data_IF_269837420071
#
_entry.id   IF_269837420071
#
_cell.length_a   1.000
_cell.length_b   1.000
_cell.length_c   1.000
_cell.angle_alpha   90.00
_cell.angle_beta   90.00
_cell.angle_gamma   90.00
#
_symmetry.space_group_name_H-M   'P 1'
#
loop_
_entity.id
_entity.type
_entity.pdbx_description
1 polymer ?
#
# COMPACT_ATOMS: atom_id res chain seq x y z
N UNK A 1 6.90 -3.77 -20.00
CA UNK A 1 6.05 -3.92 -19.27
C UNK A 1 6.51 -4.20 -17.96
N UNK A 2 6.35 -3.83 -16.83
CA UNK A 2 7.16 -3.88 -15.61
C UNK A 2 6.21 -4.92 -14.41
N UNK A 3 7.67 -5.60 -13.63
CA UNK A 3 6.58 -6.72 -12.74
C UNK A 3 7.23 -5.92 -11.53
N UNK A 4 6.13 -6.68 -10.55
CA UNK A 4 6.35 -5.89 -8.98
C UNK A 4 5.49 -7.56 -7.88
N UNK A 5 6.36 -7.22 -6.94
CA UNK A 5 5.96 -7.99 -5.71
C UNK A 5 4.86 -7.08 -4.95
N UNK A 6 3.62 -7.43 -4.68
CA UNK A 6 2.85 -6.74 -3.61
C UNK A 6 2.60 -7.81 -2.28
N UNK A 7 2.99 -7.32 -1.12
CA UNK A 7 2.92 -8.03 0.38
C UNK A 7 2.07 -7.62 1.27
N UNK A 8 1.14 -8.65 1.50
CA UNK A 8 0.16 -8.21 2.86
C UNK A 8 0.81 -8.97 4.19
N UNK A 9 1.97 -9.92 4.21
CA UNK A 9 2.31 -10.49 5.06
C UNK A 9 1.17 -11.68 5.86
N UNK A 10 -0.17 -12.05 5.05
CA UNK A 10 -0.43 -13.27 5.54
C UNK A 10 0.06 -14.35 6.34
N UNK A 11 -0.86 -14.49 7.36
CA UNK A 11 -0.34 -15.23 8.43
C UNK A 11 -1.39 -16.36 9.01
N UNK A 12 -2.44 -17.06 8.38
CA UNK A 12 -3.01 -17.85 8.83
C UNK A 12 -2.91 -18.29 9.58
N UNK A 13 -4.35 -18.47 11.39
CA UNK A 13 -4.05 -19.24 12.30
C UNK A 13 -3.98 -20.75 12.11
N UNK A 14 -3.65 -21.75 12.95
CA UNK A 14 -3.86 -23.07 12.96
C UNK A 14 -5.02 -23.54 13.36
N UNK A 15 -5.81 -24.55 12.32
CA UNK A 15 -7.61 -24.63 12.06
C UNK A 15 -7.88 -25.03 13.41
N UNK A 16 -6.81 -25.70 14.27
CA UNK A 16 -6.67 -26.38 15.73
C UNK A 16 -6.19 -25.21 16.84
N UNK A 17 -5.96 -23.99 16.40
CA UNK A 17 -5.22 -23.06 17.33
C UNK A 17 -5.69 -22.20 17.41
N UNK A 18 -5.95 -21.39 18.64
CA UNK A 18 -6.30 -19.99 18.82
C UNK A 18 -4.71 -19.18 18.55
N UNK A 19 -3.38 -19.67 18.43
CA UNK A 19 -2.16 -18.92 18.19
C UNK A 19 -1.45 -19.03 16.98
N UNK A 20 -0.77 -18.40 16.63
CA UNK A 20 -0.16 -19.07 15.81
C UNK A 20 1.16 -19.77 16.65
N UNK A 21 2.03 -20.66 15.70
CA UNK A 21 2.94 -21.59 16.31
C UNK A 21 4.25 -20.90 16.56
N UNK A 22 5.01 -20.72 17.79
CA UNK A 22 6.46 -19.94 18.04
C UNK A 22 7.36 -19.93 17.09
N UNK A 23 7.61 -18.47 16.31
CA UNK A 23 8.59 -18.26 15.32
C UNK A 23 7.81 -18.42 13.97
N UNK A 24 6.16 -18.37 14.02
CA UNK A 24 5.81 -18.39 12.60
C UNK A 24 5.65 -17.22 11.99
N UNK A 25 6.09 -15.71 12.73
CA UNK A 25 5.76 -14.35 12.04
C UNK A 25 7.47 -13.86 11.29
N UNK A 26 8.26 -14.65 12.72
CA UNK A 26 9.63 -14.68 12.23
C UNK A 26 9.92 -15.48 10.78
N UNK A 27 9.71 -16.64 10.66
CA UNK A 27 9.15 -17.54 9.59
C UNK A 27 9.38 -16.55 8.28
N UNK A 28 7.99 -16.31 8.65
CA UNK A 28 6.98 -15.65 7.54
C UNK A 28 8.04 -13.91 7.12
N UNK A 29 8.61 -13.22 7.76
CA UNK A 29 9.15 -12.04 7.13
C UNK A 29 10.98 -12.25 6.68
N UNK A 30 11.35 -13.65 7.39
CA UNK A 30 12.76 -13.68 6.65
C UNK A 30 12.58 -14.77 5.35
N UNK A 31 11.21 -15.23 5.02
CA UNK A 31 10.94 -15.69 3.82
C UNK A 31 10.82 -14.40 2.46
N UNK A 32 10.01 -13.42 3.10
CA UNK A 32 10.12 -12.36 2.42
C UNK A 32 11.06 -11.79 2.28
N UNK A 33 12.09 -11.45 3.25
CA UNK A 33 13.04 -10.76 2.40
C UNK A 33 13.63 -11.42 1.57
N UNK A 34 13.84 -12.92 1.60
CA UNK A 34 14.94 -13.55 0.71
C UNK A 34 13.74 -13.65 -0.63
N UNK A 35 12.70 -13.74 -0.49
CA UNK A 35 11.92 -13.54 -1.65
C UNK A 35 12.28 -12.20 -2.83
N UNK A 36 12.34 -11.33 -1.92
CA UNK A 36 12.55 -9.76 -2.47
C UNK A 36 13.98 -9.32 -2.60
N UNK A 37 14.85 -9.96 -2.27
CA UNK A 37 16.32 -10.07 -2.81
C UNK A 37 16.58 -10.79 -3.74
N UNK A 38 15.63 -11.88 -3.98
CA UNK A 38 16.03 -12.80 -4.83
C UNK A 38 15.18 -12.21 -6.13
N UNK A 39 14.19 -11.48 -6.09
CA UNK A 39 13.25 -10.63 -7.34
C UNK A 39 14.16 -10.17 -7.93
N UNK A 40 14.79 -9.00 -6.93
CA UNK A 40 15.91 -8.06 -7.09
C UNK A 40 16.82 -8.39 -8.22
N UNK A 41 17.26 -9.50 -7.59
CA UNK A 41 18.32 -10.37 -8.79
C UNK A 41 17.73 -10.68 -10.07
N UNK A 42 16.54 -11.26 -9.80
CA UNK A 42 15.89 -11.31 -11.27
C UNK A 42 15.55 -10.24 -12.29
N UNK A 43 15.47 -9.00 -11.57
CA UNK A 43 15.21 -7.78 -12.28
C UNK A 43 13.85 -7.29 -11.97
N UNK A 44 12.87 -8.18 -10.99
CA UNK A 44 12.00 -7.33 -10.64
C UNK A 44 11.98 -5.92 -10.55
N UNK A 45 10.51 -5.10 -11.13
CA UNK A 45 11.24 -3.57 -10.87
C UNK A 45 10.52 -3.20 -9.67
N UNK A 46 9.55 -3.63 -9.12
CA UNK A 46 9.10 -2.76 -8.10
C UNK A 46 8.76 -4.03 -6.39
N UNK A 47 8.71 -3.69 -4.95
CA UNK A 47 8.29 -4.22 -4.15
C UNK A 47 6.97 -3.33 -3.81
N UNK A 48 6.16 -3.83 -3.07
CA UNK A 48 4.95 -2.79 -2.52
C UNK A 48 4.68 -3.60 -1.23
N UNK A 49 4.47 -2.83 -0.24
CA UNK A 49 4.07 -3.50 0.88
C UNK A 49 3.21 -2.42 1.59
N UNK A 50 1.77 -3.13 2.55
CA UNK A 50 0.34 -2.57 2.68
C UNK A 50 1.10 -2.02 3.99
N UNK A 51 0.74 -0.89 4.42
CA UNK A 51 0.40 -0.99 5.91
C UNK A 51 -1.30 -0.94 6.32
N UNK A 52 -1.53 -2.05 7.23
CA UNK A 52 -2.66 -2.45 7.74
C UNK A 52 -2.76 -2.90 9.27
N UNK A 53 -3.42 -2.45 10.16
CA UNK A 53 -3.64 -2.63 11.55
C UNK A 53 -5.16 -3.18 12.11
N UNK A 54 -4.78 -4.02 12.99
CA UNK A 54 -5.77 -4.80 13.60
C UNK A 54 -6.68 -5.83 12.88
N UNK A 55 -5.87 -6.22 11.59
CA UNK A 55 -6.70 -7.13 10.50
C UNK A 55 -6.00 -8.60 10.65
N UNK A 56 -5.63 -9.18 11.80
CA UNK A 56 -5.02 -10.20 12.53
C UNK A 56 -4.32 -10.92 11.54
N UNK A 57 -4.73 -12.43 10.94
CA UNK A 57 -4.34 -13.21 9.85
C UNK A 57 -4.14 -12.43 8.86
N UNK A 58 -4.85 -11.41 8.40
CA UNK A 58 -4.83 -10.98 6.91
C UNK A 58 -3.53 -9.87 6.50
N UNK A 59 -2.87 -9.44 7.73
CA UNK A 59 -2.00 -8.50 7.21
C UNK A 59 -0.76 -8.25 8.49
N UNK A 60 -0.17 -8.56 8.65
CA UNK A 60 1.63 -8.57 9.80
C UNK A 60 2.09 -7.52 9.23
N UNK A 61 2.30 -7.02 7.68
CA UNK A 61 2.48 -5.17 7.58
C UNK A 61 1.85 -4.12 8.06
N UNK A 62 2.24 -4.33 9.64
CA UNK A 62 1.86 -2.76 10.10
C UNK A 62 2.82 -1.58 10.41
N UNK A 63 3.94 -1.93 9.51
CA UNK A 63 4.98 -0.81 9.62
C UNK A 63 5.84 -0.83 8.18
N UNK A 64 5.62 -1.02 7.21
CA UNK A 64 6.15 -0.97 5.73
C UNK A 64 7.58 -0.26 5.65
N UNK A 65 7.46 0.38 6.33
CA UNK A 65 8.95 1.46 6.39
C UNK A 65 10.01 0.80 6.74
N UNK A 66 9.99 -0.18 7.94
CA UNK A 66 10.83 -0.77 8.99
C UNK A 66 11.27 -2.22 7.58
N UNK A 67 10.23 -3.22 7.37
CA UNK A 67 11.03 -3.79 5.99
C UNK A 67 11.67 -3.13 4.58
N UNK A 68 10.90 -2.20 4.27
CA UNK A 68 11.60 -1.09 3.27
C UNK A 68 12.86 -0.62 3.78
N UNK A 69 13.30 -0.18 4.51
CA UNK A 69 14.43 0.53 5.34
C UNK A 69 15.25 -0.93 5.56
N UNK A 70 15.08 -2.37 5.89
CA UNK A 70 16.10 -3.42 5.90
C UNK A 70 16.71 -3.56 4.37
N UNK A 71 15.56 -4.01 3.54
CA UNK A 71 15.42 -4.43 1.55
C UNK A 71 16.37 -3.12 1.17
N UNK A 72 16.27 -1.77 1.70
CA UNK A 72 16.61 -0.89 0.78
C UNK A 72 18.49 -0.99 1.06
N UNK A 73 18.77 -1.93 2.32
CA UNK A 73 20.78 -2.18 2.63
C UNK A 73 20.79 -3.22 1.64
N UNK A 74 19.88 -3.91 1.22
CA UNK A 74 19.78 -5.71 1.32
C UNK A 74 20.22 -5.36 -0.88
N UNK A 75 19.34 -4.75 -1.40
CA UNK A 75 18.71 -4.86 -2.45
C UNK A 75 19.15 -3.88 -3.21
N UNK A 76 19.27 -3.67 -4.35
CA UNK A 76 20.55 -2.81 -5.24
C UNK A 76 19.34 -1.78 -6.99
N UNK A 77 18.25 -2.47 -6.87
CA UNK A 77 18.13 -1.92 -8.26
C UNK A 77 16.20 -1.54 -7.77
N UNK A 78 15.55 -2.54 -7.24
CA UNK A 78 14.00 -3.19 -7.05
C UNK A 78 13.69 -1.87 -6.73
N UNK A 79 12.54 -0.81 -6.70
CA UNK A 79 12.00 -0.05 -5.92
C UNK A 79 11.14 -0.37 -4.67
N UNK A 80 11.42 0.29 -3.93
CA UNK A 80 10.68 -0.17 -2.58
C UNK A 80 9.23 1.16 -2.69
N UNK A 81 8.08 0.56 -2.50
CA UNK A 81 7.20 1.08 -2.28
C UNK A 81 5.82 0.64 -0.84
N UNK A 82 5.24 1.91 -0.89
CA UNK A 82 4.38 1.71 -0.07
C UNK A 82 2.86 1.46 -0.92
N UNK A 83 2.16 0.18 -0.38
CA UNK A 83 0.89 -0.14 -1.39
C UNK A 83 -0.10 -0.02 0.04
N UNK A 84 -0.59 0.68 0.98
CA UNK A 84 -0.03 1.86 0.56
C UNK A 84 0.53 2.67 2.80
N UNK A 85 0.42 3.79 2.73
CA UNK A 85 0.71 4.48 4.11
C UNK A 85 -1.02 4.97 4.13
N UNK A 86 -1.37 4.86 5.26
CA UNK A 86 -2.20 5.35 5.67
C UNK A 86 -2.32 6.79 6.13
N UNK A 87 -2.99 7.65 5.41
CA UNK A 87 -2.72 9.16 5.61
C UNK A 87 -3.23 10.20 6.34
N UNK A 88 -4.55 9.33 7.17
CA UNK A 88 -5.14 10.31 7.98
C UNK A 88 -4.45 10.69 9.25
N UNK A 89 -4.19 11.62 9.74
CA UNK A 89 -3.62 12.41 10.58
C UNK A 89 -3.60 12.03 12.19
N UNK A 90 -4.64 11.27 12.38
CA UNK A 90 -5.10 9.95 13.50
C UNK A 90 -4.37 8.83 13.31
N UNK A 91 -3.74 8.20 12.48
CA UNK A 91 -2.76 7.01 12.18
C UNK A 91 -1.50 7.49 11.93
N UNK A 92 -1.09 8.58 11.24
CA UNK A 92 0.30 9.24 10.74
C UNK A 92 -0.01 10.18 10.45
N UNK A 93 0.49 11.44 11.81
CA UNK A 93 1.07 12.66 11.03
C UNK A 93 1.88 12.95 10.32
N UNK A 94 1.15 14.03 9.19
CA UNK A 94 1.98 14.41 8.09
C UNK A 94 3.45 14.25 7.80
N UNK A 95 3.78 15.24 8.95
CA UNK A 95 5.53 15.39 9.54
C UNK A 95 6.00 13.66 8.87
N UNK A 96 5.41 13.39 10.17
CA UNK A 96 6.04 11.81 10.43
C UNK A 96 6.41 10.96 9.36
N UNK A 97 4.98 10.70 8.24
CA UNK A 97 5.01 10.45 6.72
C UNK A 97 6.09 10.72 6.27
N UNK A 98 6.22 12.19 6.05
CA UNK A 98 7.41 12.93 5.11
C UNK A 98 9.14 12.98 5.58
N UNK A 99 9.21 12.85 6.99
CA UNK A 99 10.48 12.25 7.95
C UNK A 99 11.00 11.00 7.04
N UNK A 100 9.87 10.22 7.58
CA UNK A 100 9.88 8.71 6.98
C UNK A 100 10.20 8.38 5.28
N UNK A 101 9.45 8.92 4.63
CA UNK A 101 9.91 8.80 3.33
C UNK A 101 10.86 9.24 3.14
N UNK A 102 11.12 10.80 3.35
CA UNK A 102 12.85 11.60 2.51
C UNK A 102 13.99 10.62 3.36
N UNK A 103 13.80 9.56 4.61
CA UNK A 103 14.82 9.27 5.53
C UNK A 103 15.16 7.91 4.30
N UNK A 104 13.75 6.89 4.18
CA UNK A 104 14.05 6.12 3.45
C UNK A 104 14.96 6.06 2.03
N UNK A 105 14.40 7.62 1.40
CA UNK A 105 14.41 7.41 -0.10
C UNK A 105 16.43 7.89 -0.12
N UNK A 106 16.70 8.08 1.09
CA UNK A 106 18.14 8.81 0.96
C UNK A 106 18.88 7.41 1.36
N UNK A 107 17.87 6.40 2.09
CA UNK A 107 18.64 4.73 2.43
C UNK A 107 18.48 4.27 1.08
N UNK A 108 18.03 4.10 0.36
CA UNK A 108 18.04 3.58 -1.32
C UNK A 108 18.47 3.85 -1.89
N UNK A 109 19.16 5.77 -1.86
CA UNK A 109 19.28 6.08 -2.84
C UNK A 109 18.06 6.23 -4.13
N UNK A 110 17.06 7.18 -3.69
CA UNK A 110 16.22 7.31 -4.73
C UNK A 110 15.48 6.61 -5.18
N UNK A 111 15.32 5.21 -4.20
CA UNK A 111 14.43 4.10 -5.18
C UNK A 111 12.84 4.38 -4.44
N UNK A 112 12.53 5.11 -3.23
CA UNK A 112 11.42 4.84 -3.17
C UNK A 112 10.22 5.55 -3.84
N UNK A 113 9.14 4.46 -4.03
CA UNK A 113 7.64 4.78 -4.71
C UNK A 113 6.68 5.17 -3.03
N UNK A 114 6.20 5.90 -3.27
CA UNK A 114 5.21 6.94 -2.22
C UNK A 114 3.88 6.16 -2.52
N UNK A 115 3.16 5.33 -1.76
CA UNK A 115 1.80 4.87 -2.00
C UNK A 115 0.83 5.76 -0.76
N UNK A 116 -0.11 6.02 -0.67
CA UNK A 116 -0.81 6.63 0.23
C UNK A 116 -2.48 6.27 0.19
N UNK A 117 -2.92 6.23 1.40
CA UNK A 117 -4.44 5.58 1.13
C UNK A 117 -5.15 6.47 2.49
N UNK A 118 -6.47 6.06 2.21
CA UNK A 118 -7.73 6.77 3.46
C UNK A 118 -7.72 5.35 4.43
N UNK A 119 -7.36 3.93 4.29
CA UNK A 119 -8.07 3.37 4.87
C UNK A 119 -9.11 2.55 5.20
N UNK A 120 -9.70 1.42 4.80
CA UNK A 120 -10.62 0.52 4.37
C UNK A 120 -11.53 0.02 5.32
N UNK A 121 -10.82 -0.52 6.09
CA UNK A 121 -11.94 -1.41 7.15
C UNK A 121 -12.28 -0.51 8.59
N UNK A 122 -13.01 -1.13 8.91
CA UNK A 122 -13.87 -0.96 9.66
C UNK A 122 -13.42 -0.82 11.42
N UNK A 123 -12.63 -2.08 11.46
CA UNK A 123 -11.34 -2.30 12.53
C UNK A 123 -10.54 -1.17 12.51
N UNK A 124 -9.69 -0.64 11.78
CA UNK A 124 -8.49 0.09 11.68
C UNK A 124 -9.17 1.51 11.94
N UNK A 125 -10.33 2.06 10.93
CA UNK A 125 -10.70 3.07 11.17
C UNK A 125 -11.63 3.47 12.74
N UNK A 126 -12.15 2.28 12.85
CA UNK A 126 -12.58 2.67 14.36
C UNK A 126 -11.49 2.66 16.12
N UNK A 127 -10.51 1.35 15.35
CA UNK A 127 -9.25 1.43 16.26
C UNK A 127 -8.43 2.84 16.18
N UNK A 128 -8.54 3.69 15.72
CA UNK A 128 -8.16 5.22 15.24
C UNK A 128 -8.76 6.14 15.16
N UNK A 129 -10.29 5.26 15.79
CA UNK A 129 -11.09 7.14 16.18
C UNK A 129 -11.73 7.87 15.08
N UNK A 130 -11.34 7.13 13.70
CA UNK A 130 -11.62 7.82 12.48
C UNK A 130 -13.11 8.01 12.02
N UNK A 131 -13.83 8.80 11.49
CA UNK A 131 -15.10 8.64 11.15
C UNK A 131 -14.88 8.06 9.29
N UNK A 132 -15.45 7.52 9.52
CA UNK A 132 -15.81 7.11 7.79
C UNK A 132 -15.83 7.77 6.87
N UNK A 133 -16.88 8.56 7.08
CA UNK A 133 -17.04 9.70 5.80
C UNK A 133 -16.07 10.62 5.82
N UNK A 134 -14.85 11.37 6.71
CA UNK A 134 -13.90 11.75 6.41
C UNK A 134 -12.75 11.76 6.32
N UNK A 135 -12.54 10.18 5.98
CA UNK A 135 -11.31 9.30 5.83
C UNK A 135 -10.70 10.12 4.62
N UNK A 136 -11.21 10.12 3.39
CA UNK A 136 -11.14 11.22 1.89
C UNK A 136 -10.40 12.26 2.04
N UNK A 137 -11.34 13.50 3.03
CA UNK A 137 -10.72 14.50 2.85
C UNK A 137 -9.82 14.53 3.92
N UNK A 138 -9.77 14.19 5.28
CA UNK A 138 -7.92 13.50 6.26
C UNK A 138 -7.17 12.70 4.95
N UNK A 139 -7.31 11.99 4.46
CA UNK A 139 -6.41 11.71 3.29
C UNK A 139 -5.75 12.76 2.19
N UNK A 140 -6.67 13.63 1.68
CA UNK A 140 -6.53 14.23 0.57
C UNK A 140 -5.69 15.90 1.42
N UNK A 141 -6.02 16.10 2.47
CA UNK A 141 -5.36 17.00 2.97
C UNK A 141 -3.99 16.66 3.63
N UNK A 142 -4.03 15.48 4.51
CA UNK A 142 -2.59 15.26 4.88
C UNK A 142 -1.74 14.91 4.04
N UNK A 143 -1.84 14.87 2.65
CA UNK A 143 -1.28 13.85 1.57
C UNK A 143 0.05 15.21 0.88
N UNK A 144 -1.42 16.50 0.47
CA UNK A 144 -0.64 17.69 -0.02
C UNK A 144 -0.33 18.06 0.75
N UNK A 145 -0.01 18.39 2.09
CA UNK A 145 0.75 18.87 3.27
C UNK A 145 1.84 18.02 3.63
N UNK A 146 1.65 16.78 3.62
CA UNK A 146 2.96 15.81 3.39
C UNK A 146 4.06 16.04 2.68
N UNK A 147 3.51 16.06 1.10
CA UNK A 147 4.39 16.45 0.45
C UNK A 147 4.64 18.02 0.10
N UNK A 148 4.24 18.97 0.64
CA UNK A 148 4.53 20.09 1.02
C UNK A 148 6.01 20.56 1.59
N UNK A 149 5.70 19.58 2.84
CA UNK A 149 7.15 19.22 3.93
C UNK A 149 8.56 18.59 3.38
N UNK A 150 7.84 17.91 2.44
CA UNK A 150 9.27 16.98 1.76
C UNK A 150 10.32 17.96 1.15
N UNK A 151 9.22 19.20 0.38
CA UNK A 151 9.69 20.02 -0.64
C UNK A 151 9.93 21.59 -0.44
N UNK A 152 9.15 22.13 0.80
CA UNK A 152 9.76 23.63 1.07
C UNK A 152 10.55 23.69 2.23
N UNK A 153 11.34 24.74 2.17
CA UNK A 153 12.23 24.82 3.06
C UNK A 153 12.27 26.54 3.76
N UNK A 154 12.01 26.90 4.59
CA UNK A 154 10.94 26.01 5.61
C UNK A 154 9.75 25.79 5.18
N UNK A 155 9.25 24.71 5.78
CA UNK A 155 7.91 24.04 5.04
C UNK A 155 7.40 25.45 6.53
N UNK A 156 6.10 26.26 5.73
CA UNK A 156 5.15 27.56 6.63
C UNK A 156 4.45 27.02 7.52
N UNK A 157 4.11 25.94 7.60
CA UNK A 157 3.24 25.85 8.43
C UNK A 157 1.80 26.22 8.01
N UNK A 158 0.82 24.72 8.76
CA UNK A 158 -0.77 24.58 8.24
C UNK A 158 -1.66 24.97 9.35
N UNK A 159 -3.30 25.34 9.39
CA UNK A 159 -3.75 25.37 9.77
C UNK A 159 -5.27 24.89 9.19
N UNK A 160 -5.52 23.48 9.40
CA UNK A 160 -6.28 22.96 8.70
C UNK A 160 -7.44 22.48 9.59
N UNK A 161 -8.12 21.24 9.35
CA UNK A 161 -9.60 21.02 9.70
C UNK A 161 -9.02 19.40 10.15
N UNK A 162 -7.98 18.58 10.15
CA UNK A 162 -7.88 17.74 10.49
C UNK A 162 -6.43 17.77 11.31
N UNK A 163 -5.70 18.60 11.14
CA UNK A 163 -4.31 19.25 11.55
C UNK A 163 -3.56 20.05 11.82
N UNK A 164 -2.58 20.77 12.33
CA UNK A 164 -2.42 21.63 12.34
C UNK A 164 -0.73 21.85 12.94
N UNK A 165 0.09 22.23 12.40
CA UNK A 165 1.36 22.36 12.75
C UNK A 165 2.04 24.01 12.21
N UNK A 166 2.40 24.53 13.21
CA UNK A 166 3.50 25.84 12.77
C UNK A 166 4.53 25.33 12.08
N UNK A 167 5.30 26.56 11.23
CA UNK A 167 6.37 26.76 11.19
C UNK A 167 7.49 25.78 10.98
N UNK A 168 8.15 24.93 10.45
CA UNK A 168 9.42 24.13 10.66
C UNK A 168 9.98 24.13 9.58
N UNK A 169 11.54 23.42 9.76
CA UNK A 169 12.17 22.63 8.68
C UNK A 169 12.06 21.03 8.95
N UNK A 170 11.12 20.98 8.48
CA UNK A 170 11.20 19.21 8.46
C UNK A 170 12.43 18.94 7.35
N UNK A 171 12.52 17.52 8.03
CA UNK A 171 14.18 17.01 7.59
C UNK A 171 14.56 15.52 7.78
N UNK A 172 15.08 14.76 7.01
CA UNK A 172 15.24 15.04 5.86
C UNK A 172 14.91 15.50 4.64
N UNK A 173 15.50 15.74 3.60
CA UNK A 173 14.55 16.06 2.23
C UNK A 173 14.69 14.39 1.32
N UNK A 174 14.02 14.24 0.37
CA UNK A 174 14.59 13.57 -0.21
C UNK A 174 15.31 13.64 -1.28
N UNK A 175 15.76 12.64 -1.86
CA UNK A 175 17.07 12.61 -3.11
C UNK A 175 15.96 12.94 -4.43
N UNK A 176 14.85 12.03 -4.48
CA UNK A 176 14.37 12.03 -5.59
C UNK A 176 13.66 13.66 -5.58
N UNK A 177 13.39 14.49 -6.20
CA UNK A 177 12.88 15.87 -6.57
C UNK A 177 12.21 15.92 -7.46
N UNK A 178 10.70 16.93 -6.97
CA UNK A 178 10.18 17.67 -6.55
C UNK A 178 10.40 16.84 -4.43
N UNK A 179 10.13 15.36 -4.90
CA UNK A 179 9.31 14.09 -4.14
C UNK A 179 9.41 12.80 -4.62
N UNK A 180 9.45 11.81 -3.99
CA UNK A 180 9.14 10.38 -4.48
C UNK A 180 7.91 10.05 -5.47
N UNK A 181 7.78 9.42 -6.48
CA UNK A 181 6.14 9.45 -7.15
C UNK A 181 5.29 8.95 -6.46
N UNK A 182 4.15 9.68 -6.41
CA UNK A 182 2.96 10.03 -5.66
C UNK A 182 2.10 8.44 -6.17
N UNK A 183 1.49 7.49 -5.35
CA UNK A 183 0.44 6.73 -5.82
C UNK A 183 -0.36 6.79 -4.54
N UNK A 184 -1.52 6.06 -5.34
CA UNK A 184 -3.26 5.81 -4.24
C UNK A 184 -3.39 4.72 -4.50
N UNK A 185 -3.81 3.87 -3.14
CA UNK A 185 -4.97 2.41 -3.33
C UNK A 185 -6.36 3.08 -4.17
N UNK A 186 -6.51 2.45 -4.94
CA UNK A 186 -7.73 2.53 -6.03
C UNK A 186 -8.48 0.70 -6.04
N UNK A 187 -8.89 0.47 -5.57
CA UNK A 187 -9.93 -0.32 -5.69
C UNK A 187 -11.31 -0.33 -6.10
N UNK A 188 -11.63 0.64 -6.50
CA UNK A 188 -12.69 1.57 -7.46
C UNK A 188 -12.07 2.24 -8.77
N UNK A 189 -12.78 1.70 -9.80
CA UNK A 189 -12.73 2.77 -11.20
C UNK A 189 -12.90 4.29 -10.90
N UNK A 190 -13.47 4.62 -9.50
CA UNK A 190 -13.80 6.47 -9.24
C UNK A 190 -11.74 6.86 -8.91
N UNK A 191 -11.73 6.01 -8.05
CA UNK A 191 -10.61 6.20 -7.27
C UNK A 191 -9.22 6.60 -7.99
N UNK A 192 -9.21 5.50 -9.23
CA UNK A 192 -8.41 5.50 -10.32
C UNK A 192 -7.94 7.06 -11.39
N UNK A 193 -10.13 7.46 -11.25
CA UNK A 193 -9.99 8.55 -12.34
C UNK A 193 -10.09 9.86 -11.35
N UNK A 194 -10.13 9.45 -10.33
CA UNK A 194 -9.77 10.93 -8.93
C UNK A 194 -8.10 11.16 -9.26
N UNK A 195 -7.20 9.20 -9.22
CA UNK A 195 -6.00 9.83 -9.28
C UNK A 195 -5.36 10.24 -10.19
N UNK A 196 -6.06 9.75 -11.93
CA UNK A 196 -5.80 10.78 -12.88
C UNK A 196 -5.49 11.84 -12.70
N UNK A 197 -6.89 12.48 -12.16
CA UNK A 197 -7.36 14.00 -11.85
C UNK A 197 -5.81 14.42 -10.98
N UNK A 198 -5.33 13.81 -9.87
CA UNK A 198 -4.22 14.39 -8.89
C UNK A 198 -2.80 14.32 -9.42
N UNK A 199 -3.13 13.42 -10.58
CA UNK A 199 -1.79 13.27 -11.49
C UNK A 199 -0.45 12.46 -10.62
N UNK A 200 -1.40 11.08 -9.98
CA UNK A 200 -0.87 10.50 -9.21
C UNK A 200 -0.79 8.50 -9.60
N UNK A 201 0.30 8.00 -9.54
CA UNK A 201 -0.37 6.56 -10.18
C UNK A 201 -1.52 5.97 -9.28
N UNK A 202 -2.19 4.86 -9.50
CA UNK A 202 -3.47 4.33 -9.40
C UNK A 202 -2.80 2.81 -9.00
N UNK A 203 -3.02 2.10 -7.90
CA UNK A 203 -2.79 0.56 -7.24
C UNK A 203 -3.50 0.34 -7.39
N UNK A 204 -4.07 -0.27 -8.15
CA UNK A 204 -5.58 -1.32 -7.91
C UNK A 204 -5.58 -2.97 -8.33
N UNK A 205 -6.93 -3.42 -7.92
CA UNK A 205 -6.69 -4.81 -8.13
C UNK A 205 -8.03 -5.24 -9.73
N UNK A 206 -7.21 -6.74 -9.90
CA UNK A 206 -7.18 -7.16 -11.53
C UNK A 206 -8.49 -7.71 -11.09
N UNK A 207 -9.66 -7.44 -10.94
CA UNK A 207 -10.89 -7.98 -10.87
C UNK A 207 -11.58 -7.55 -12.03
N UNK A 208 -11.29 -6.91 -12.67
CA UNK A 208 -12.26 -6.39 -14.13
C UNK A 208 -11.42 -7.47 -15.18
N UNK A 209 -12.14 -7.36 -16.37
CA UNK A 209 -11.69 -7.89 -17.74
C UNK A 209 -10.49 -7.65 -17.99
N UNK A 210 -9.50 -8.35 -19.31
CA UNK A 210 -8.83 -7.28 -19.90
C UNK A 210 -9.47 -6.21 -21.14
N UNK A 211 -10.42 -6.62 -21.13
CA UNK A 211 -11.54 -5.22 -22.02
C UNK A 211 -11.58 -4.40 -21.20
N UNK A 212 -12.03 -4.43 -20.08
CA UNK A 212 -12.88 -3.04 -19.02
C UNK A 212 -11.45 -2.73 -18.88
N UNK A 213 -10.56 -3.35 -18.31
CA UNK A 213 -8.75 -2.74 -17.86
C UNK A 213 -8.60 -1.84 -18.98
N UNK A 214 -8.75 -2.33 -19.99
CA UNK A 214 -8.10 -1.14 -21.43
C UNK A 214 -9.03 0.02 -21.29
N UNK A 215 -9.78 -0.28 -20.78
CA UNK A 215 -11.12 0.75 -20.96
C UNK A 215 -10.89 2.07 -20.12
N UNK A 216 -10.55 1.53 -18.70
CA UNK A 216 -9.69 2.10 -17.63
C UNK A 216 -8.48 2.80 -18.09
N UNK A 217 -7.71 1.81 -18.58
CA UNK A 217 -6.42 2.46 -18.86
C UNK A 217 -6.40 3.76 -20.31
N UNK A 218 -7.28 3.77 -20.90
CA UNK A 218 -7.53 4.97 -21.92
C UNK A 218 -8.15 6.25 -20.87
N UNK A 219 -9.08 5.83 -20.09
CA UNK A 219 -9.68 6.99 -20.00
C UNK A 219 -8.92 7.52 -18.81
N UNK A 220 -8.04 6.62 -17.46
CA UNK A 220 -6.62 7.33 -17.17
C UNK A 220 -5.77 7.81 -17.43
N UNK A 221 -5.35 7.54 -18.97
CA UNK A 221 -4.01 8.46 -19.59
C UNK A 221 -4.57 9.88 -20.49
N UNK A 222 -6.18 9.67 -20.41
CA UNK A 222 -6.96 10.82 -21.07
C UNK A 222 -6.69 12.01 -20.23
N UNK A 223 -7.48 11.72 -18.61
CA UNK A 223 -7.46 12.57 -17.75
C UNK A 223 -6.23 13.48 -17.24
N UNK A 224 -5.33 12.62 -17.51
CA UNK A 224 -4.05 12.86 -16.81
C UNK A 224 -3.38 14.45 -17.71
N UNK A 225 -3.98 13.99 -19.43
CA UNK A 225 -3.61 14.68 -20.23
C UNK A 225 -4.57 16.31 -20.19
N UNK A 226 -5.38 15.77 -19.94
CA UNK A 226 -6.88 16.74 -20.21
C UNK A 226 -7.38 17.71 -18.78
N UNK A 227 -7.70 16.95 -17.85
CA UNK A 227 -8.19 17.31 -16.44
C UNK A 227 -6.88 17.41 -15.27
N UNK A 228 -5.97 17.39 -15.43
CA UNK A 228 -5.31 16.68 -14.35
C UNK A 228 -4.71 18.18 -13.37
N UNK A 229 -5.15 17.89 -12.00
CA UNK A 229 -4.79 19.21 -11.21
C UNK A 229 -4.09 18.88 -10.41
N UNK A 230 -2.51 18.37 -9.87
CA UNK A 230 -1.36 17.78 -9.12
C UNK A 230 -1.71 17.79 -8.02
N UNK A 231 -2.41 17.25 -7.17
CA UNK A 231 -1.81 16.94 -5.46
C UNK A 231 -0.54 17.36 -5.23
N UNK A 232 0.41 17.16 -5.74
CA UNK A 232 1.72 16.99 -5.48
C UNK A 232 2.17 17.93 -6.47
N UNK A 233 3.80 18.08 -6.26
CA UNK A 233 4.43 19.06 -7.41
C UNK A 233 5.47 18.39 -8.80
N UNK A 234 4.73 17.12 -8.67
CA UNK A 234 4.99 16.06 -9.97
C UNK A 234 3.91 15.45 -10.18
N UNK A 235 3.89 15.01 -11.59
CA UNK A 235 3.12 14.19 -11.90
C UNK A 235 3.64 12.52 -12.27
N UNK A 236 3.22 11.86 -12.26
CA UNK A 236 2.82 10.20 -11.90
C UNK A 236 2.58 9.32 -12.75
N UNK A 237 2.38 9.54 -13.86
CA UNK A 237 1.53 8.68 -14.56
C UNK A 237 1.77 7.00 -14.65
N UNK A 238 0.97 6.65 -13.38
CA UNK A 238 1.38 4.86 -13.22
C UNK A 238 0.03 4.62 -12.74
N UNK A 239 0.04 3.25 -13.91
CA UNK A 239 -1.18 2.27 -13.34
C UNK A 239 -0.70 0.77 -12.89
N UNK A 240 -0.59 0.18 -12.01
CA UNK A 240 -0.41 -1.07 -11.13
C UNK A 240 -1.26 -2.11 -10.77
N UNK A 241 -1.38 -2.73 -11.38
CA UNK A 241 -2.60 -3.76 -11.48
C UNK A 241 -2.45 -5.08 -10.82
N UNK A 242 -2.95 -5.05 -9.61
CA UNK A 242 -2.62 -6.19 -8.92
C UNK A 242 -3.13 -7.95 -9.35
N UNK A 243 -2.35 -9.01 -9.39
CA UNK A 243 -2.93 -9.92 -9.40
C UNK A 243 -2.63 -11.27 -9.28
N UNK A 244 -3.41 -11.95 -8.60
CA UNK A 244 -3.03 -13.28 -8.29
C UNK A 244 -2.26 -14.02 -9.30
N UNK A 245 -0.86 -15.01 -8.80
CA UNK A 245 0.12 -15.54 -9.90
C UNK A 245 0.32 -16.95 -9.21
N UNK A 246 0.56 -17.99 -9.85
CA UNK A 246 1.08 -18.93 -9.30
C UNK A 246 1.79 -20.08 -10.39
N UNK A 247 2.73 -19.66 -10.66
CA UNK A 247 3.76 -20.17 -11.69
C UNK A 247 4.34 -21.72 -11.22
N UNK A 248 3.82 -22.78 -11.87
CA UNK A 248 4.61 -24.25 -12.02
C UNK A 248 5.29 -24.72 -12.89
N UNK A 249 5.32 -26.00 -13.33
CA UNK A 249 5.98 -26.52 -14.02
C UNK A 249 4.56 -26.95 -14.97
N UNK A 250 3.58 -27.55 -14.73
CA UNK A 250 2.45 -27.56 -15.34
C UNK A 250 1.28 -27.23 -14.34
N UNK A 251 0.04 -26.50 -15.65
CA UNK A 251 -0.69 -25.82 -15.31
C UNK A 251 -1.82 -27.14 -13.64
N UNK A 252 -1.59 -27.99 -13.71
CA UNK A 252 -2.28 -28.97 -12.67
C UNK A 252 -1.39 -28.52 -11.33
N UNK A 253 -0.21 -28.65 -11.40
CA UNK A 253 0.55 -28.46 -10.22
C UNK A 253 0.17 -26.84 -9.87
N UNK A 254 0.09 -25.97 -9.96
CA UNK A 254 0.09 -24.51 -10.50
C UNK A 254 -1.29 -24.13 -9.60
N UNK A 255 -2.31 -24.58 -10.20
CA UNK A 255 -3.92 -25.06 -9.77
C UNK A 255 -3.79 -25.44 -7.95
N UNK A 256 -2.92 -26.95 -8.10
CA UNK A 256 -3.13 -27.52 -6.61
C UNK A 256 -1.99 -26.44 -6.07
N UNK A 257 -1.25 -25.84 -6.40
CA UNK A 257 -0.20 -24.76 -4.69
C UNK A 257 -1.10 -23.58 -4.89
N UNK A 258 -2.05 -23.21 -5.60
CA UNK A 258 -2.78 -22.07 -5.51
C UNK A 258 -3.96 -21.63 -5.04
N UNK A 259 -4.37 -23.08 -4.71
CA UNK A 259 -5.89 -23.38 -4.58
C UNK A 259 -6.05 -22.73 -2.87
N UNK A 260 -4.90 -22.86 -1.76
CA UNK A 260 -5.48 -22.15 -0.28
C UNK A 260 -5.84 -20.83 -0.10
N UNK A 261 -4.61 -20.07 -1.29
CA UNK A 261 -4.05 -18.47 -1.04
C UNK A 261 -4.90 -17.51 -1.58
N UNK A 262 -6.21 -18.01 -2.81
CA UNK A 262 -6.54 -16.98 -3.64
C UNK A 262 -7.89 -16.92 -2.37
N UNK A 263 -8.55 -18.23 -1.98
CA UNK A 263 -9.56 -18.42 -1.33
C UNK A 263 -9.24 -17.64 0.26
N UNK A 264 -8.35 -17.66 0.89
CA UNK A 264 -8.08 -17.11 2.02
C UNK A 264 -7.61 -15.54 1.71
N UNK A 265 -7.03 -15.18 0.86
CA UNK A 265 -7.39 -13.83 0.10
C UNK A 265 -8.67 -12.95 0.32
N UNK A 266 -10.04 -13.78 -1.08
CA UNK A 266 -10.81 -13.07 -1.52
C UNK A 266 -11.72 -13.27 0.36
N UNK A 267 -11.81 -14.37 1.32
CA UNK A 267 -12.50 -14.31 2.27
C UNK A 267 -12.18 -13.39 2.84
N UNK A 268 -10.89 -12.86 3.49
CA UNK A 268 -10.44 -12.17 4.22
C UNK A 268 -11.38 -10.52 3.64
N UNK A 269 -10.79 -10.34 2.41
CA UNK A 269 -11.23 -9.12 1.97
C UNK A 269 -12.62 -9.12 2.25
N UNK A 270 -13.71 -10.05 1.67
CA UNK A 270 -15.17 -10.19 2.34
C UNK A 270 -15.34 -9.83 3.89
N UNK A 271 -14.63 -10.42 4.61
CA UNK A 271 -14.52 -10.48 6.43
C UNK A 271 -14.61 -8.85 6.76
N UNK A 272 -13.68 -8.39 6.07
CA UNK A 272 -13.03 -7.12 6.71
C UNK A 272 -13.95 -6.31 6.09
N UNK A 273 -14.49 -6.10 4.45
CA UNK A 273 -15.20 -5.41 4.17
C UNK A 273 -16.46 -4.97 4.76
N UNK A 274 -16.99 -6.17 5.36
CA UNK A 274 -18.44 -6.70 5.63
C UNK A 274 -19.01 -6.56 7.38
N UNK A 275 -17.76 -6.81 8.13
CA UNK A 275 -17.94 -7.24 9.91
C UNK A 275 -17.63 -5.97 9.96
N UNK A 276 -18.25 -5.53 11.19
CA UNK A 276 -17.76 -4.32 12.02
C UNK A 276 -17.60 -5.19 13.66
N UNK A 277 -17.53 -6.11 13.27
CA UNK A 277 -16.80 -6.70 14.46
C UNK A 277 -15.41 -7.07 14.25
N UNK A 278 -14.68 -7.03 16.09
CA UNK A 278 -13.79 -7.62 16.61
C UNK A 278 -13.72 -9.05 16.53
N UNK A 279 -15.23 -9.81 16.26
CA UNK A 279 -14.75 -11.19 16.92
C UNK A 279 -14.11 -12.06 15.12
N UNK A 280 -13.89 -13.53 15.62
CA UNK A 280 -13.72 -14.31 14.61
C UNK A 280 -14.82 -14.83 13.96
N UNK A 281 -15.59 -15.07 13.17
CA UNK A 281 -16.93 -15.60 12.69
C UNK A 281 -16.25 -17.00 12.45
N UNK A 282 -17.04 -17.36 13.23
CA UNK A 282 -17.17 -19.44 13.48
C UNK A 282 -16.93 -19.88 11.74
N UNK A 283 -17.38 -19.30 10.90
CA UNK A 283 -18.03 -19.87 9.77
C UNK A 283 -16.29 -19.63 9.35
N UNK A 284 -15.43 -18.35 9.48
CA UNK A 284 -14.28 -17.78 8.87
C UNK A 284 -13.50 -19.09 8.42
N UNK A 285 -13.33 -20.03 9.43
CA UNK A 285 -12.29 -21.21 9.04
C UNK A 285 -12.96 -22.44 8.01
N UNK A 286 -14.39 -22.53 7.83
CA UNK A 286 -15.24 -23.40 7.26
C UNK A 286 -15.09 -23.24 5.94
N UNK A 287 -14.96 -21.63 5.42
CA UNK A 287 -14.29 -21.65 3.63
C UNK A 287 -13.31 -21.72 3.11
N UNK A 288 -12.02 -22.28 4.36
CA UNK A 288 -10.69 -23.06 3.79
C UNK A 288 -10.99 -24.43 3.54
N UNK A 289 -11.84 -25.18 4.02
CA UNK A 289 -12.38 -26.32 4.63
C UNK A 289 -13.08 -26.80 2.93
N UNK A 290 -13.93 -25.64 2.63
CA UNK A 290 -14.81 -26.10 1.62
C UNK A 290 -14.31 -25.63 0.13
#
# INVERSE_FOLDING_TARGET
>A
MKFGLFYELQLPRPVDGETWDPGAEQRLFNEMFEQVEYADKLGFDYVFFVEHHFLEEYAHSTAPEIMLAALARTTKRIRLGHGVIQMPAAVNHPARVAERIASLDVISGGRVEFGTGEGTSDQELGGFGIDRTLKKSMWEEATRECVKMMSSTPYPGYEGEYFSMPERNVIPKPLQAPHPPLWVAASRRETTLLAARFGIGSLGFGFETPEETAVRVEEYYRLIREECFPIGEAINPGLLVLNQFMAAKTDEEAVRRSADGPGFFSYSLGYYSTTRGTQRDEDGVALIEA
#
